data_IF_692857093611
#
_entry.id   IF_692857093611
#
_cell.length_a   1.000
_cell.length_b   1.000
_cell.length_c   1.000
_cell.angle_alpha   90.00
_cell.angle_beta   90.00
_cell.angle_gamma   90.00
#
_symmetry.space_group_name_H-M   'P 1'
#
loop_
_entity.id
_entity.type
_entity.pdbx_description
1 polymer ?
#
# COMPACT_ATOMS: atom_id res chain seq x y z
N UNK A 1 3.70 0.83 -10.30
CA UNK A 1 4.34 -0.40 -10.48
C UNK A 1 4.90 -0.42 -11.86
N UNK A 2 3.67 -0.16 -13.02
CA UNK A 2 4.12 -0.30 -14.56
C UNK A 2 5.92 0.37 -14.49
N UNK A 3 5.99 1.74 -14.20
CA UNK A 3 7.28 2.33 -14.27
C UNK A 3 8.38 1.86 -13.84
N UNK A 4 7.99 1.24 -12.69
CA UNK A 4 9.13 0.64 -12.08
C UNK A 4 9.58 -0.74 -12.59
N UNK A 5 8.85 -1.39 -13.00
CA UNK A 5 8.95 -2.89 -14.00
C UNK A 5 9.73 -1.87 -15.18
N UNK A 6 9.32 -1.33 -15.91
CA UNK A 6 9.96 -0.82 -17.14
C UNK A 6 11.72 0.20 -16.86
N UNK A 7 11.78 0.34 -15.82
CA UNK A 7 13.14 1.20 -14.98
C UNK A 7 13.74 0.23 -15.38
N UNK A 8 13.25 -0.73 -14.21
CA UNK A 8 14.30 -2.20 -13.81
C UNK A 8 14.70 -2.89 -14.77
N UNK A 9 13.62 -3.53 -15.53
CA UNK A 9 14.10 -4.57 -16.94
C UNK A 9 15.23 -3.46 -18.05
N UNK A 10 14.92 -2.44 -17.99
CA UNK A 10 15.76 -1.56 -18.81
C UNK A 10 17.36 -1.68 -18.15
N UNK A 11 17.62 -1.46 -16.97
CA UNK A 11 18.45 -1.31 -16.36
C UNK A 11 19.16 -3.00 -16.10
N UNK A 12 18.16 -4.20 -15.94
CA UNK A 12 18.83 -5.32 -16.09
C UNK A 12 19.26 -6.19 -16.98
N UNK A 13 18.60 -5.57 -18.19
CA UNK A 13 18.59 -6.46 -19.47
C UNK A 13 19.18 -5.88 -20.99
N UNK A 14 18.95 -4.54 -20.74
CA UNK A 14 19.37 -3.60 -22.02
C UNK A 14 20.80 -3.38 -21.70
N UNK A 15 21.87 -3.46 -22.68
CA UNK A 15 22.88 -2.75 -22.46
C UNK A 15 22.87 -1.20 -22.83
N UNK A 16 22.59 -0.68 -21.84
CA UNK A 16 23.39 0.76 -21.38
C UNK A 16 24.80 1.18 -21.46
N UNK A 17 25.38 1.17 -22.74
CA UNK A 17 26.83 1.84 -22.84
C UNK A 17 26.96 3.05 -22.30
N UNK A 18 25.90 4.08 -22.39
CA UNK A 18 25.87 5.31 -21.70
C UNK A 18 25.54 5.26 -20.45
N UNK A 19 27.33 5.69 -19.80
CA UNK A 19 26.28 5.83 -17.81
C UNK A 19 25.05 7.24 -17.37
N UNK A 20 25.41 8.26 -18.95
CA UNK A 20 24.09 8.99 -18.68
C UNK A 20 22.42 8.04 -18.11
N UNK A 21 22.15 7.78 -19.35
CA UNK A 21 21.13 6.57 -19.30
C UNK A 21 21.20 5.75 -18.07
N UNK A 22 21.91 4.69 -17.91
CA UNK A 22 21.82 4.33 -16.54
C UNK A 22 22.00 4.62 -15.38
N UNK A 23 22.16 5.77 -15.46
CA UNK A 23 21.99 6.69 -14.07
C UNK A 23 20.80 7.17 -14.11
N UNK A 24 19.86 7.90 -15.01
CA UNK A 24 18.76 8.34 -15.59
C UNK A 24 17.60 7.43 -14.94
N UNK A 25 17.82 6.11 -15.44
CA UNK A 25 16.99 4.81 -15.12
C UNK A 25 16.80 4.48 -13.68
N UNK A 26 18.24 4.13 -12.94
CA UNK A 26 18.41 3.78 -11.48
C UNK A 26 17.79 5.15 -10.96
N UNK A 27 17.83 6.47 -11.36
CA UNK A 27 16.87 7.51 -10.46
C UNK A 27 15.34 6.77 -10.89
N UNK A 28 15.12 6.56 -11.59
CA UNK A 28 13.53 6.64 -12.17
C UNK A 28 13.05 5.25 -11.55
N UNK A 29 13.90 4.35 -11.10
CA UNK A 29 13.71 3.00 -10.40
C UNK A 29 13.51 3.68 -8.88
N UNK A 30 14.32 4.43 -8.39
CA UNK A 30 14.13 5.37 -6.96
C UNK A 30 12.33 5.97 -7.01
N UNK A 31 12.64 6.87 -7.85
CA UNK A 31 11.50 7.95 -7.73
C UNK A 31 10.28 7.70 -7.73
N UNK A 32 10.44 6.14 -8.56
CA UNK A 32 8.77 5.15 -8.76
C UNK A 32 8.81 4.84 -7.48
N UNK A 33 9.54 4.37 -6.88
CA UNK A 33 9.48 3.40 -5.54
C UNK A 33 9.17 4.31 -4.67
N UNK A 34 9.62 5.36 -4.40
CA UNK A 34 9.30 6.71 -3.30
C UNK A 34 8.01 7.15 -3.40
N UNK A 35 7.56 7.25 -4.93
CA UNK A 35 5.99 7.69 -5.01
C UNK A 35 5.19 6.76 -4.31
N UNK A 36 5.58 5.19 -5.08
CA UNK A 36 4.96 4.04 -4.27
C UNK A 36 4.64 4.27 -2.88
N UNK A 37 5.78 4.55 -1.78
CA UNK A 37 5.62 4.35 -0.48
C UNK A 37 5.46 5.77 -0.30
N UNK A 38 4.91 6.91 -0.73
CA UNK A 38 4.46 8.01 -0.31
C UNK A 38 3.02 8.19 -0.68
N UNK A 39 2.60 7.15 -1.11
CA UNK A 39 1.13 7.01 -1.39
C UNK A 39 0.60 5.89 0.03
N UNK A 40 1.49 4.61 -0.03
CA UNK A 40 0.33 3.75 0.86
C UNK A 40 0.91 3.77 1.93
N UNK A 41 2.20 4.42 2.16
CA UNK A 41 1.97 4.27 3.56
C UNK A 41 1.33 5.63 4.70
N UNK A 42 0.94 6.67 4.61
CA UNK A 42 -0.02 7.90 4.97
C UNK A 42 -1.55 6.47 4.33
N UNK A 43 -1.50 6.54 3.63
CA UNK A 43 -2.79 5.37 3.31
C UNK A 43 -3.03 4.02 4.42
N UNK A 44 -2.09 3.47 4.92
CA UNK A 44 -1.44 2.15 5.38
C UNK A 44 -1.72 2.97 6.77
N UNK A 45 -1.21 3.75 7.22
CA UNK A 45 -1.68 4.83 8.86
C UNK A 45 -3.11 5.63 9.40
N UNK A 46 -3.15 5.78 8.10
CA UNK A 46 -4.62 6.19 7.96
C UNK A 46 -5.87 5.39 8.67
N UNK A 47 -5.60 4.39 7.93
CA UNK A 47 -6.35 3.11 7.86
C UNK A 47 -5.76 2.22 9.47
N UNK A 48 -5.18 2.34 9.78
CA UNK A 48 -4.86 1.57 10.55
C UNK A 48 -5.31 2.74 12.16
N UNK A 49 -5.25 4.01 11.74
CA UNK A 49 -5.64 4.92 13.19
C UNK A 49 -7.25 4.58 13.03
N UNK A 50 -8.00 4.41 12.10
CA UNK A 50 -9.01 4.39 12.35
C UNK A 50 -9.79 3.11 12.46
N UNK A 51 -9.27 1.94 12.46
CA UNK A 51 -9.05 0.86 13.03
C UNK A 51 -9.47 1.01 14.63
N UNK A 52 -8.20 0.93 14.82
CA UNK A 52 -7.93 1.42 16.44
C UNK A 52 -8.95 1.88 16.82
N UNK A 53 -9.58 3.32 16.03
CA UNK A 53 -10.27 4.45 16.88
C UNK A 53 -11.95 3.47 16.75
N UNK A 54 -12.13 2.55 15.69
CA UNK A 54 -13.37 1.44 15.80
C UNK A 54 -13.65 1.05 16.91
N UNK A 55 -12.03 0.01 17.20
CA UNK A 55 -11.96 -1.05 18.39
C UNK A 55 -12.25 0.16 19.90
N UNK A 56 -11.60 1.27 19.84
CA UNK A 56 -11.75 1.85 21.27
C UNK A 56 -13.42 2.26 21.17
N UNK A 57 -13.85 2.46 20.57
CA UNK A 57 -15.40 3.02 20.12
C UNK A 57 -16.56 1.74 20.34
N UNK A 58 -16.14 0.54 19.86
CA UNK A 58 -16.91 -0.61 20.30
C UNK A 58 -16.36 -1.20 21.92
N UNK A 59 -15.24 -0.85 22.50
CA UNK A 59 -15.14 -1.15 23.80
C UNK A 59 -16.21 -0.16 24.80
N UNK A 60 -16.05 1.03 24.65
CA UNK A 60 -16.60 2.31 24.92
C UNK A 60 -18.46 1.91 25.55
N UNK A 61 -19.29 1.22 25.48
CA UNK A 61 -20.38 0.86 25.47
C UNK A 61 -20.44 -0.07 26.62
N UNK A 62 -19.35 -1.03 26.94
CA UNK A 62 -19.33 -1.90 28.00
C UNK A 62 -18.38 -1.00 29.29
N UNK A 63 -18.32 0.30 28.74
CA UNK A 63 -18.26 0.92 30.17
C UNK A 63 -19.11 2.44 30.89
N UNK A 64 -19.78 2.33 30.24
CA UNK A 64 -21.11 3.60 30.05
C UNK A 64 -22.62 2.66 30.69
N UNK A 65 -22.88 2.04 31.02
CA UNK A 65 -24.05 1.86 31.46
C UNK A 65 -25.72 1.96 30.77
N UNK A 66 -25.60 3.09 31.28
CA UNK A 66 -26.61 4.07 31.66
C UNK A 66 -27.37 4.14 30.21
N UNK A 67 -26.02 4.53 29.72
CA UNK A 67 -26.83 4.94 27.73
C UNK A 67 -26.29 4.23 26.87
N UNK A 68 -25.96 3.14 27.32
CA UNK A 68 -25.34 1.51 25.99
C UNK A 68 -26.10 1.33 24.94
N UNK A 69 -27.52 1.53 24.93
CA UNK A 69 -28.72 1.76 23.54
C UNK A 69 -29.00 2.80 22.47
N UNK A 70 -28.42 3.88 23.19
CA UNK A 70 -28.48 5.40 22.45
C UNK A 70 -27.09 5.50 21.91
N UNK A 71 -26.04 5.08 23.01
CA UNK A 71 -24.76 5.35 22.41
C UNK A 71 -24.18 4.00 21.32
N UNK A 72 -24.23 3.29 21.45
CA UNK A 72 -24.15 1.83 20.51
C UNK A 72 -25.19 2.37 19.06
N UNK A 73 -25.94 3.32 19.02
CA UNK A 73 -26.86 3.35 17.74
C UNK A 73 -26.09 4.73 17.38
N UNK A 74 -25.74 5.53 17.65
CA UNK A 74 -25.02 6.37 17.88
C UNK A 74 -23.86 6.29 16.83
N UNK A 75 -22.97 5.60 17.24
CA UNK A 75 -21.67 4.50 17.02
C UNK A 75 -22.07 4.12 15.63
N UNK A 76 -23.20 3.09 15.61
CA UNK A 76 -23.03 2.58 14.42
C UNK A 76 -23.64 3.32 13.58
N UNK A 77 -24.20 4.26 13.55
CA UNK A 77 -24.46 5.24 12.39
C UNK A 77 -23.70 6.37 12.12
N UNK A 78 -22.28 6.22 12.79
CA UNK A 78 -21.42 7.02 12.50
C UNK A 78 -20.18 6.65 12.30
N UNK A 79 -20.07 5.07 12.10
CA UNK A 79 -18.86 4.29 11.83
C UNK A 79 -19.12 3.47 10.30
N UNK A 80 -20.74 3.33 9.22
CA UNK A 80 -21.37 3.37 8.60
C UNK A 80 -20.85 4.41 7.62
N UNK A 81 -20.20 5.90 8.41
CA UNK A 81 -19.85 6.69 7.42
C UNK A 81 -18.28 6.64 7.02
N UNK A 82 -17.92 6.58 7.63
CA UNK A 82 -16.47 6.29 8.08
C UNK A 82 -15.72 5.53 6.85
N UNK A 83 -15.11 5.24 6.06
CA UNK A 83 -14.61 4.42 4.76
C UNK A 83 -13.21 4.32 4.81
N UNK A 84 -12.84 3.35 4.97
CA UNK A 84 -11.55 3.28 4.80
C UNK A 84 -10.91 3.88 3.46
N UNK A 85 -9.48 3.82 3.11
CA UNK A 85 -8.67 4.39 1.85
C UNK A 85 -8.35 3.08 1.19
N UNK A 86 -9.13 3.17 0.40
CA UNK A 86 -9.17 1.85 -0.31
C UNK A 86 -8.57 2.15 -2.05
N UNK A 87 -7.65 1.38 -2.36
CA UNK A 87 -7.34 1.50 -3.83
C UNK A 87 -8.02 0.68 -4.56
N UNK A 88 -8.74 1.58 -5.78
CA UNK A 88 -9.91 1.20 -6.50
C UNK A 88 -10.90 0.43 -6.03
N UNK A 89 -11.56 1.06 -4.88
CA UNK A 89 -12.01 0.12 -4.46
C UNK A 89 -12.51 -1.32 -3.95
N UNK A 90 -11.21 -1.62 -4.35
CA UNK A 90 -11.36 -3.39 -3.94
C UNK A 90 -10.01 -4.00 -2.88
N UNK A 91 -8.88 -2.73 -2.65
CA UNK A 91 -8.02 -3.39 -2.01
C UNK A 91 -7.84 -2.15 -0.52
N UNK A 92 -8.41 -2.73 0.35
CA UNK A 92 -7.85 -1.90 1.71
C UNK A 92 -6.46 -1.57 1.58
N UNK A 93 -5.81 -0.26 1.30
CA UNK A 93 -4.69 -0.01 1.65
C UNK A 93 -4.17 0.24 3.15
N UNK A 94 -3.44 -1.20 3.37
CA UNK A 94 -2.82 -1.52 4.43
C UNK A 94 -1.29 -2.56 4.19
N UNK A 95 -0.82 -2.51 5.27
CA UNK A 95 0.63 -3.26 5.23
C UNK A 95 0.47 -4.34 4.63
N UNK A 96 -0.12 -5.06 4.32
CA UNK A 96 -0.30 -6.38 4.09
C UNK A 96 -0.24 -5.94 2.34
N UNK A 97 -0.42 -5.12 1.61
CA UNK A 97 -0.96 -4.74 0.19
C UNK A 97 0.60 -4.03 0.12
N UNK A 98 1.20 -3.39 1.20
CA UNK A 98 2.51 -3.46 0.66
C UNK A 98 3.32 -4.32 0.64
N UNK A 99 3.67 -5.31 1.37
CA UNK A 99 4.38 -6.63 1.76
C UNK A 99 3.73 -7.58 0.18
N UNK A 100 2.86 -7.39 -0.06
CA UNK A 100 2.17 -8.05 -1.68
C UNK A 100 3.07 -7.38 -2.86
N UNK A 101 2.99 -5.94 -2.82
CA UNK A 101 3.62 -5.15 -3.60
C UNK A 101 5.08 -5.58 -4.26
N UNK A 102 5.83 -5.63 -3.01
CA UNK A 102 6.80 -6.07 -3.24
C UNK A 102 7.47 -7.74 -3.03
N UNK A 103 6.52 -8.26 -2.69
CA UNK A 103 6.17 -9.88 -3.28
C UNK A 103 6.69 -9.83 -4.79
N UNK A 104 5.31 -9.47 -5.39
CA UNK A 104 5.23 -9.40 -6.81
C UNK A 104 6.43 -9.02 -7.04
N UNK A 105 6.84 -7.70 -6.88
CA UNK A 105 8.47 -7.20 -7.47
C UNK A 105 9.31 -8.06 -7.31
N UNK A 106 9.94 -8.79 -6.15
CA UNK A 106 10.50 -9.93 -6.10
C UNK A 106 10.40 -10.62 -7.19
N UNK A 107 9.33 -11.37 -7.32
CA UNK A 107 8.65 -12.53 -7.79
C UNK A 107 8.91 -12.70 -9.36
N UNK A 108 8.01 -11.38 -10.17
CA UNK A 108 8.46 -11.11 -11.03
C UNK A 108 10.14 -10.43 -11.39
N UNK A 109 10.50 -10.11 -10.78
CA UNK A 109 12.03 -9.69 -11.21
C UNK A 109 13.02 -10.89 -11.22
N UNK A 110 12.21 -11.84 -10.34
CA UNK A 110 13.10 -13.83 -9.91
C UNK A 110 12.88 -14.47 -11.95
N UNK A 111 11.34 -14.63 -12.17
CA UNK A 111 10.71 -15.04 -13.26
C UNK A 111 11.84 -14.32 -14.84
N UNK A 112 11.62 -12.77 -14.90
CA UNK A 112 12.02 -12.80 -15.79
C UNK A 112 13.97 -12.95 -15.94
N UNK A 113 14.45 -12.60 -14.84
CA UNK A 113 15.61 -13.32 -14.73
C UNK A 113 15.83 -14.59 -15.24
N UNK A 114 14.91 -15.78 -14.73
CA UNK A 114 15.31 -17.21 -15.56
C UNK A 114 14.73 -17.08 -16.63
N UNK A 115 14.16 -16.38 -17.20
CA UNK A 115 13.35 -16.79 -18.79
C UNK A 115 14.70 -16.39 -19.82
N UNK A 116 15.74 -15.10 -19.14
CA UNK A 116 16.95 -14.73 -20.13
C UNK A 116 18.14 -15.96 -19.87
N UNK A 117 18.07 -16.58 -18.85
CA UNK A 117 19.05 -17.58 -18.83
C UNK A 117 19.09 -18.31 -19.57
N UNK A 118 18.39 -18.86 -19.96
CA UNK A 118 17.90 -20.43 -20.63
C UNK A 118 17.95 -19.53 -22.53
#
# INVERSE_FOLDING_TARGET
>A
MGALFAFGYNVAFYPLDDRIVYFMHFHGIIQSLMSLLLLMIPAAGCNRALSQAEETIKSLPGWLPEHHKLLKMHIYQRQRKTFPLMLWNIYVIDESLLISAFGTLLTYGFLVGNIKNN
#
